data_IF_446561285771
#
_entry.id   IF_446561285771
#
_cell.length_a   1.000
_cell.length_b   1.000
_cell.length_c   1.000
_cell.angle_alpha   90.00
_cell.angle_beta   90.00
_cell.angle_gamma   90.00
#
_symmetry.space_group_name_H-M   'P 1'
#
loop_
_entity.id
_entity.type
_entity.pdbx_description
1 polymer ?
#
# COMPACT_ATOMS: atom_id res chain seq x y z
N UNK A 1 0.31 15.12 12.12
CA UNK A 1 -0.21 14.81 10.71
C UNK A 1 0.23 14.57 9.78
N UNK A 2 1.00 15.45 8.74
CA UNK A 2 1.63 14.21 7.62
C UNK A 2 2.86 13.63 7.89
N UNK A 3 3.33 13.88 9.15
CA UNK A 3 4.31 12.58 9.62
C UNK A 3 3.63 11.75 9.84
N UNK A 4 3.02 11.24 10.73
CA UNK A 4 1.79 9.54 10.78
C UNK A 4 1.85 9.16 9.50
N UNK A 5 1.20 10.52 8.57
CA UNK A 5 0.71 9.66 7.58
C UNK A 5 1.55 8.90 6.55
N UNK A 6 2.49 9.64 6.29
CA UNK A 6 4.00 9.13 5.89
C UNK A 6 4.41 8.00 6.37
N UNK A 7 4.35 8.26 7.35
CA UNK A 7 4.74 6.90 8.58
C UNK A 7 4.06 5.40 7.76
N UNK A 8 2.99 5.74 8.04
CA UNK A 8 1.92 4.49 7.72
C UNK A 8 2.14 4.02 6.20
N UNK A 9 2.25 4.59 5.70
CA UNK A 9 2.55 4.77 3.70
C UNK A 9 4.10 3.81 3.59
N UNK A 10 4.85 3.99 4.61
CA UNK A 10 6.01 3.76 4.60
C UNK A 10 6.22 2.12 5.16
N UNK A 11 5.26 1.50 6.26
CA UNK A 11 5.22 0.66 6.93
C UNK A 11 4.83 0.01 6.05
N UNK A 12 3.10 0.14 4.98
CA UNK A 12 2.68 -0.46 4.02
C UNK A 12 3.40 -1.01 3.20
N UNK A 13 4.50 0.13 2.71
CA UNK A 13 5.69 -0.40 1.34
C UNK A 13 6.35 -1.76 1.77
N UNK A 14 6.89 -1.37 2.72
CA UNK A 14 7.84 -1.96 3.72
C UNK A 14 7.42 -3.83 3.82
N UNK A 15 5.68 -3.74 4.29
CA UNK A 15 5.33 -4.86 4.48
C UNK A 15 5.02 -5.85 3.07
N UNK A 16 4.73 -4.98 1.91
CA UNK A 16 4.50 -5.14 0.28
C UNK A 16 5.05 -6.42 0.05
N UNK A 17 4.18 -7.40 -0.47
CA UNK A 17 4.81 -8.75 -0.92
C UNK A 17 5.55 -8.50 -2.27
N UNK A 18 6.58 -9.47 -2.67
CA UNK A 18 7.69 -9.64 -3.29
C UNK A 18 6.88 -9.37 -4.68
N UNK A 19 5.85 -10.17 -4.72
CA UNK A 19 5.01 -10.38 -6.17
C UNK A 19 4.28 -8.79 -6.55
N UNK A 20 4.35 -8.40 -5.44
CA UNK A 20 3.68 -7.08 -6.24
C UNK A 20 4.80 -6.07 -6.87
N UNK A 21 6.18 -6.01 -6.14
CA UNK A 21 7.01 -5.06 -6.34
C UNK A 21 7.42 -5.46 -8.02
N UNK A 22 7.78 -6.87 -8.46
CA UNK A 22 7.59 -7.27 -9.76
C UNK A 22 6.81 -7.04 -10.63
N UNK A 23 5.53 -7.21 -10.41
CA UNK A 23 3.89 -6.99 -10.80
C UNK A 23 4.14 -5.24 -11.27
N UNK A 24 4.51 -4.38 -10.11
CA UNK A 24 4.94 -3.02 -10.38
C UNK A 24 5.69 -2.70 -11.35
N UNK A 25 6.57 -3.26 -11.47
CA UNK A 25 8.16 -2.92 -12.15
C UNK A 25 7.24 -3.89 -13.87
N UNK A 26 6.57 -4.49 -13.85
CA UNK A 26 5.79 -4.80 -15.10
C UNK A 26 5.93 -4.00 -16.51
N UNK A 27 5.66 -4.49 -17.34
CA UNK A 27 5.67 -3.91 -18.87
C UNK A 27 3.74 -3.90 -19.10
N UNK A 28 3.73 -5.43 -18.44
CA UNK A 28 2.43 -5.30 -18.85
C UNK A 28 1.25 -4.71 -18.12
N UNK A 29 0.32 -3.52 -18.42
CA UNK A 29 -0.16 -2.72 -17.80
C UNK A 29 -1.41 -3.10 -17.27
N UNK A 30 -1.82 -4.55 -17.46
CA UNK A 30 -3.25 -5.56 -16.65
C UNK A 30 -2.23 -5.61 -15.04
N UNK A 31 -1.26 -6.59 -15.27
CA UNK A 31 -0.09 -6.89 -14.00
C UNK A 31 0.42 -5.74 -12.83
N UNK A 32 0.60 -4.37 -13.67
CA UNK A 32 0.52 -3.01 -12.77
C UNK A 32 -0.65 -2.59 -11.94
N UNK A 33 -1.62 -2.56 -12.69
CA UNK A 33 -2.79 -2.49 -12.58
C UNK A 33 -3.43 -3.09 -11.09
N UNK A 34 -3.01 -4.46 -11.35
CA UNK A 34 -3.64 -5.42 -10.23
C UNK A 34 -2.49 -5.34 -8.96
N UNK A 35 -1.03 -5.10 -9.58
CA UNK A 35 -0.60 -4.42 -8.30
C UNK A 35 -0.95 -3.10 -7.57
N UNK A 36 -0.94 -2.30 -8.08
CA UNK A 36 -1.28 -1.10 -8.01
C UNK A 36 -2.79 -0.76 -7.19
N UNK A 37 -3.62 -1.47 -7.38
CA UNK A 37 -5.37 -1.94 -6.83
C UNK A 37 -4.92 -2.49 -5.51
N UNK A 38 -4.11 -3.73 -5.39
CA UNK A 38 -3.64 -4.15 -4.34
C UNK A 38 -3.02 -3.26 -3.76
N UNK A 39 -2.00 -2.27 -3.84
CA UNK A 39 -1.60 -1.83 -3.15
C UNK A 39 -2.16 -0.44 -2.25
N UNK A 40 -3.26 0.01 -3.11
CA UNK A 40 -4.10 0.80 -2.53
C UNK A 40 -4.80 0.28 -1.29
N UNK A 41 -5.39 -1.13 -1.91
CA UNK A 41 -6.28 -1.84 -0.60
C UNK A 41 -5.23 -1.64 0.28
N UNK A 42 -4.12 -2.18 0.87
CA UNK A 42 -2.91 -2.19 1.90
C UNK A 42 -2.96 -1.05 2.17
N UNK A 43 -2.98 -0.02 1.50
CA UNK A 43 -3.04 1.46 2.54
C UNK A 43 -4.12 1.92 3.26
N UNK A 44 -5.35 1.58 2.51
CA UNK A 44 -6.78 1.35 3.13
C UNK A 44 -7.02 1.29 3.91
N UNK A 45 -6.78 0.02 4.56
CA UNK A 45 -6.85 -1.16 5.63
C UNK A 45 -5.82 -0.19 6.44
N UNK A 46 -4.35 -0.27 6.16
CA UNK A 46 -3.63 0.56 7.50
C UNK A 46 -4.65 1.90 7.87
N UNK A 47 -4.87 2.68 6.89
CA UNK A 47 -5.45 3.78 7.21
C UNK A 47 -7.15 3.73 8.08
N UNK A 48 -8.10 2.91 7.80
CA UNK A 48 -8.41 2.10 8.79
C UNK A 48 -8.12 1.85 10.03
N UNK A 49 -7.55 1.37 10.08
CA UNK A 49 -6.65 0.79 11.40
C UNK A 49 -6.58 1.75 12.27
N UNK A 50 -5.46 2.43 11.79
CA UNK A 50 -5.07 3.99 12.30
C UNK A 50 -6.74 4.96 13.23
N UNK A 51 -7.07 4.78 12.35
CA UNK A 51 -8.30 5.50 12.65
C UNK A 51 -9.23 5.06 13.27
N UNK A 52 -9.07 3.29 13.72
CA UNK A 52 -9.91 3.27 14.63
C UNK A 52 -8.90 2.85 16.17
N UNK A 53 -8.19 2.51 15.79
CA UNK A 53 -7.00 2.89 17.25
C UNK A 53 -7.04 4.01 17.71
N UNK A 54 -7.54 5.59 17.08
CA UNK A 54 -7.64 6.96 17.91
C UNK A 54 -8.70 7.08 17.87
N UNK A 55 -9.85 6.29 18.12
CA UNK A 55 -11.09 6.47 18.77
C UNK A 55 -11.76 5.72 20.05
#
# INVERSE_FOLDING_TARGET
>A
MTGDLTNIILQVIERAPQWMRRDLDSKDSVMRVQAEESLAAMIADALEKQGSAAD
#
